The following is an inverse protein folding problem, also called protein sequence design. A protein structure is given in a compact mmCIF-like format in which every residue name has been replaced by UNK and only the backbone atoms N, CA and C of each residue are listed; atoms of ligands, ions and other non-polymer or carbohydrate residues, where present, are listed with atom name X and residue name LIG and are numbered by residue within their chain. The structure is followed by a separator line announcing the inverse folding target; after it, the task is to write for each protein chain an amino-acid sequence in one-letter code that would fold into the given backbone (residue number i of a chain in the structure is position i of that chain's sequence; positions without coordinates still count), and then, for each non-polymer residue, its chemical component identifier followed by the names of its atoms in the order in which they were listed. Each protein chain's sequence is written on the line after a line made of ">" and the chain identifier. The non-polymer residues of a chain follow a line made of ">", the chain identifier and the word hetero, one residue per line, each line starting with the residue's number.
data_IF_540743124976
#
_entry.id   IF_540743124976
#
_cell.length_a   1.000
_cell.length_b   1.000
_cell.length_c   1.000
_cell.angle_alpha   90.00
_cell.angle_beta   90.00
_cell.angle_gamma   90.00
#
_symmetry.space_group_name_H-M   'P 1'
#
loop_
_entity.id
_entity.type
_entity.pdbx_description
1 polymer ?
#
# COMPACT_ATOMS: atom_id res chain seq x y z
N UNK A 1 8.41 27.25 2.16
CA UNK A 1 8.35 26.24 2.86
C UNK A 1 9.47 25.07 2.45
N UNK A 2 10.13 24.75 3.48
CA UNK A 2 11.58 23.70 3.49
C UNK A 2 10.85 22.51 2.97
N UNK A 3 11.27 21.78 2.19
CA UNK A 3 10.59 20.43 1.39
C UNK A 3 10.40 19.68 2.80
N UNK A 4 11.24 19.38 3.50
CA UNK A 4 10.84 18.10 4.88
C UNK A 4 9.50 19.43 5.75
N UNK A 5 9.32 20.42 6.21
CA UNK A 5 8.02 21.01 6.54
C UNK A 5 6.64 19.96 5.37
N UNK A 6 6.70 20.53 4.15
CA UNK A 6 5.93 19.85 3.45
C UNK A 6 5.73 18.67 3.68
N UNK A 7 6.34 17.86 3.39
CA UNK A 7 6.63 16.35 3.62
C UNK A 7 6.10 16.10 5.14
N UNK A 8 6.76 16.57 5.80
CA UNK A 8 5.49 16.42 7.59
C UNK A 8 4.18 16.96 7.76
N UNK A 9 3.80 17.73 6.91
CA UNK A 9 2.35 18.09 6.78
C UNK A 9 1.20 17.47 6.21
N UNK A 10 1.85 17.24 4.76
CA UNK A 10 1.59 15.86 4.42
C UNK A 10 1.92 15.08 5.61
N UNK A 11 1.05 13.46 5.03
CA UNK A 11 1.85 12.48 6.69
C UNK A 11 1.22 12.78 7.76
N UNK A 12 1.17 13.73 8.59
CA UNK A 12 0.39 14.80 9.77
C UNK A 12 -1.25 14.80 9.11
N UNK A 13 -1.58 15.57 8.18
CA UNK A 13 -2.82 15.52 7.73
C UNK A 13 -3.35 14.17 7.22
N UNK A 14 -2.63 13.35 6.81
CA UNK A 14 -3.13 11.69 6.31
C UNK A 14 -3.35 11.09 6.99
N UNK A 15 -2.27 10.96 8.29
CA UNK A 15 -2.43 10.42 9.76
C UNK A 15 -3.93 11.17 10.62
N UNK A 16 -4.30 12.20 10.32
CA UNK A 16 -5.63 12.33 11.24
C UNK A 16 -6.75 11.45 10.08
N UNK A 17 -6.78 11.42 8.95
CA UNK A 17 -7.40 10.35 8.65
C UNK A 17 -7.63 9.22 8.45
N UNK A 18 -6.90 8.63 9.28
CA UNK A 18 -6.81 7.47 9.31
C UNK A 18 -6.72 6.95 10.95
N UNK A 19 -7.32 8.01 11.44
CA UNK A 19 -7.59 7.38 12.84
C UNK A 19 -8.98 6.86 13.10
N UNK A 20 -10.02 6.58 12.10
CA UNK A 20 -11.06 5.80 12.48
C UNK A 20 -11.00 4.36 12.30
N UNK A 21 -9.57 4.23 10.95
CA UNK A 21 -9.08 3.14 11.31
C UNK A 21 -7.86 2.13 11.85
N UNK A 22 -7.51 3.28 13.29
CA UNK A 22 -6.31 2.66 13.86
C UNK A 22 -7.36 2.29 15.22
N UNK A 23 -8.73 2.19 15.59
CA UNK A 23 -9.83 2.26 16.25
C UNK A 23 -10.18 0.92 16.43
N UNK A 24 -10.58 0.68 15.46
CA UNK A 24 -11.57 -1.04 15.02
C UNK A 24 -10.54 -1.99 14.85
N UNK A 25 -10.40 -3.19 15.70
CA UNK A 25 -9.24 -4.23 15.30
C UNK A 25 -9.39 -4.96 14.03
N UNK A 26 -10.58 -4.71 13.03
CA UNK A 26 -10.41 -4.95 11.24
C UNK A 26 -11.88 -3.94 11.35
N UNK A 27 -11.32 -2.85 10.34
CA UNK A 27 -12.42 -2.17 9.69
C UNK A 27 -12.78 -3.15 8.31
N UNK A 28 -14.29 -3.42 8.18
CA UNK A 28 -14.94 -3.69 7.00
C UNK A 28 -14.42 -3.07 5.61
N UNK A 29 -14.21 -3.82 5.32
CA UNK A 29 -13.73 -3.39 3.79
C UNK A 29 -14.13 -4.69 2.96
N UNK A 30 -14.22 -3.73 1.32
CA UNK A 30 -14.71 -5.24 0.38
C UNK A 30 -13.59 -6.58 -0.01
N UNK A 31 -12.66 -5.94 -0.33
CA UNK A 31 -11.18 -6.61 -0.61
C UNK A 31 -10.39 -7.11 0.68
N UNK A 32 -10.54 -6.53 1.88
CA UNK A 32 -9.79 -6.40 3.46
C UNK A 32 -9.53 -7.91 3.77
N UNK A 33 -10.77 -8.46 4.17
CA UNK A 33 -10.83 -9.65 4.74
C UNK A 33 -9.95 -11.29 3.20
N UNK A 34 -9.67 -11.03 2.17
CA UNK A 34 -9.56 -11.66 1.12
C UNK A 34 -8.05 -11.41 0.85
N UNK A 35 -7.73 -9.96 1.10
CA UNK A 35 -6.01 -9.34 1.28
C UNK A 35 -5.66 -10.57 2.42
N UNK A 36 -6.01 -10.51 3.60
CA UNK A 36 -5.74 -10.92 4.75
C UNK A 36 -5.74 -12.59 4.62
N UNK A 37 -6.46 -12.99 3.68
CA UNK A 37 -5.93 -14.62 3.54
C UNK A 37 -5.29 -14.98 2.63
N UNK A 38 -5.00 -13.87 1.62
CA UNK A 38 -3.99 -14.10 0.75
C UNK A 38 -2.80 -13.60 1.21
N UNK A 39 -2.42 -12.88 2.43
CA UNK A 39 -1.03 -12.69 2.91
C UNK A 39 -0.79 -13.93 4.27
N UNK A 40 -1.77 -14.60 4.43
CA UNK A 40 -1.55 -15.88 5.54
C UNK A 40 -1.21 -16.99 4.09
N UNK A 41 -1.38 -16.93 2.86
CA UNK A 41 -0.74 -17.89 2.15
C UNK A 41 0.46 -17.50 1.29
N UNK A 42 0.89 -16.51 1.18
CA UNK A 42 2.13 -16.17 0.84
C UNK A 42 3.23 -16.34 1.77
N UNK A 43 2.42 -16.13 3.14
CA UNK A 43 3.57 -16.58 3.84
C UNK A 43 3.65 -18.03 4.25
N UNK A 44 2.68 -18.76 4.40
CA UNK A 44 2.99 -20.54 4.27
C UNK A 44 3.44 -20.84 2.64
N UNK A 45 3.23 -20.18 1.76
CA UNK A 45 4.14 -20.84 0.40
C UNK A 45 5.34 -20.24 1.04
N UNK A 46 5.83 -19.02 1.78
CA UNK A 46 7.32 -18.58 1.90
C UNK A 46 7.80 -19.75 2.76
N UNK A 47 7.49 -20.18 3.76
CA UNK A 47 7.48 -21.43 4.91
C UNK A 47 7.72 -22.69 4.26
N UNK A 48 7.27 -22.94 2.99
CA UNK A 48 7.04 -24.14 2.43
C UNK A 48 8.38 -24.22 1.35
N UNK A 49 9.41 -23.32 1.37
CA UNK A 49 10.28 -23.02 0.57
C UNK A 49 9.92 -22.40 -0.77
N UNK A 50 8.60 -22.34 -1.33
CA UNK A 50 8.65 -21.78 -2.35
C UNK A 50 8.51 -20.11 -2.90
N UNK A 51 9.63 -20.03 -3.76
CA UNK A 51 10.33 -18.84 -4.08
C UNK A 51 10.42 -18.70 -5.61
N UNK A 52 9.64 -17.90 -6.03
CA UNK A 52 8.71 -16.70 -5.27
C UNK A 52 7.44 -17.49 -4.88
N UNK A 53 7.06 -17.10 -4.44
CA UNK A 53 5.33 -17.18 -4.38
C UNK A 53 4.06 -17.22 -4.94
N UNK A 54 3.61 -18.25 -5.64
CA UNK A 54 2.96 -18.61 -6.99
C UNK A 54 1.22 -19.21 -6.50
N UNK A 55 1.57 -20.26 -5.62
CA UNK A 55 0.33 -21.48 -5.02
C UNK A 55 -0.23 -21.27 -3.68
N UNK A 56 -1.66 -20.82 -3.58
CA UNK A 56 -1.95 -20.44 -2.80
C UNK A 56 -2.82 -21.88 -1.96
N UNK A 57 -1.77 -23.27 -1.82
CA UNK A 57 -2.71 -24.73 -1.43
C UNK A 57 -3.80 -24.46 -0.05
N UNK A 58 -4.39 -23.52 0.85
CA UNK A 58 -5.15 -23.88 1.74
C UNK A 58 -6.69 -22.85 0.84
N UNK A 59 -5.94 -21.77 0.21
CA UNK A 59 -7.31 -21.51 -0.38
C UNK A 59 -8.37 -22.09 -1.06
N UNK A 60 -9.57 -21.48 -1.74
CA UNK A 60 -10.43 -22.72 -2.41
C UNK A 60 -10.84 -23.80 -1.86
N UNK A 61 -11.20 -23.67 -0.51
CA UNK A 61 -11.65 -24.94 0.18
C UNK A 61 -10.76 -26.43 -0.05
N UNK A 62 -8.96 -25.74 0.04
CA UNK A 62 -7.86 -26.78 -0.02
C UNK A 62 -7.62 -27.31 -1.51
N UNK A 63 -8.46 -26.92 -2.28
CA UNK A 63 -7.73 -26.85 -3.94
C UNK A 63 -6.58 -26.57 -4.51
N UNK A 64 -6.50 -25.40 -3.73
CA UNK A 64 -5.13 -24.36 -3.95
C UNK A 64 -5.78 -23.16 -5.22
N UNK A 65 -4.77 -22.12 -5.41
CA UNK A 65 -5.08 -21.20 -6.18
C UNK A 65 -3.69 -20.66 -6.54
N UNK A 66 -3.66 -20.90 -8.12
CA UNK A 66 -2.32 -19.45 -8.36
C UNK A 66 -2.61 -18.29 -8.03
N UNK A 67 -3.29 -17.82 -7.25
CA UNK A 67 -3.85 -16.06 -7.34
C UNK A 67 -2.74 -15.41 -6.65
N UNK A 68 -2.12 -16.14 -5.97
CA UNK A 68 -0.51 -15.51 -5.62
C UNK A 68 0.64 -14.49 -6.96
N UNK A 69 0.27 -14.88 -8.19
CA UNK A 69 1.20 -14.73 -9.46
C UNK A 69 0.17 -13.55 -10.10
N UNK A 70 -0.59 -13.38 -9.49
CA UNK A 70 -1.86 -12.24 -10.27
C UNK A 70 -1.88 -10.79 -9.27
N UNK A 71 -2.21 -11.28 -7.70
CA UNK A 71 -2.73 -10.04 -6.28
C UNK A 71 -1.33 -9.70 -6.08
N UNK A 72 -0.82 -8.57 -6.17
CA UNK A 72 0.00 -7.64 -5.41
C UNK A 72 0.93 -8.31 -4.74
N UNK A 73 2.05 -8.96 -5.54
CA UNK A 73 3.58 -9.60 -4.71
C UNK A 73 3.94 -8.78 -3.70
N UNK A 74 4.22 -7.50 -4.04
CA UNK A 74 4.86 -6.14 -3.41
C UNK A 74 4.23 -6.30 -1.92
N UNK A 75 2.43 -6.77 -1.91
CA UNK A 75 1.47 -6.36 -0.60
C UNK A 75 2.02 -7.69 0.37
N UNK A 76 2.48 -8.88 -0.43
CA UNK A 76 2.28 -10.38 -0.05
C UNK A 76 4.12 -10.17 0.76
N UNK A 77 4.99 -9.68 0.02
CA UNK A 77 6.19 -9.60 0.46
C UNK A 77 6.01 -8.74 1.93
N UNK A 78 5.41 -7.51 1.95
CA UNK A 78 5.32 -6.56 2.59
C UNK A 78 4.94 -7.10 4.07
N UNK A 79 3.74 -7.99 4.23
CA UNK A 79 2.95 -8.69 4.82
C UNK A 79 3.77 -9.93 5.78
N UNK A 80 4.70 -10.55 4.80
CA UNK A 80 5.82 -11.47 4.96
C UNK A 80 6.51 -11.06 5.98
N UNK A 81 7.21 -9.72 5.79
CA UNK A 81 8.08 -9.05 6.52
C UNK A 81 7.79 -8.47 8.28
N UNK A 82 6.50 -8.36 7.70
CA UNK A 82 5.80 -7.88 8.90
C UNK A 82 5.22 -8.94 10.22
N UNK A 83 4.73 -9.98 9.27
CA UNK A 83 4.30 -11.29 10.21
C UNK A 83 5.76 -12.03 10.57
N UNK A 84 6.88 -11.87 10.48
CA UNK A 84 7.89 -12.40 10.41
C UNK A 84 8.87 -11.59 11.62
N UNK A 85 8.07 -10.14 11.75
CA UNK A 85 8.84 -9.27 12.94
C UNK A 85 7.38 -9.67 14.12
N UNK A 86 6.95 -10.66 14.24
CA UNK A 86 5.41 -10.80 15.22
C UNK A 86 4.40 -9.86 15.11
N UNK A 87 4.08 -9.33 13.71
CA UNK A 87 3.02 -8.13 13.30
C UNK A 87 1.95 -9.42 13.33
N UNK A 88 0.94 -9.39 13.84
CA UNK A 88 -0.24 -9.93 13.21
C UNK A 88 -0.73 -9.31 11.83
N UNK A 89 -1.51 -10.78 11.11
CA UNK A 89 -1.56 -9.77 9.76
C UNK A 89 -2.72 -9.11 9.37
N UNK A 90 -3.51 -8.89 10.26
CA UNK A 90 -4.79 -7.75 10.38
C UNK A 90 -4.37 -6.39 10.74
N UNK A 91 -3.14 -6.16 11.89
CA UNK A 91 -2.39 -5.00 11.77
C UNK A 91 -1.77 -4.89 10.43
N UNK A 92 -1.00 -5.79 10.20
CA UNK A 92 -0.22 -5.50 8.80
C UNK A 92 -0.87 -4.99 7.64
N UNK A 93 -2.04 -5.59 7.72
CA UNK A 93 -2.60 -4.93 6.31
C UNK A 93 -3.18 -3.65 6.76
N UNK A 94 -3.48 -2.83 7.81
CA UNK A 94 -3.63 -1.79 8.34
C UNK A 94 -2.29 -0.97 8.08
N UNK A 95 -0.91 -1.47 8.26
CA UNK A 95 0.39 -0.37 7.86
C UNK A 95 0.83 -0.13 6.56
N UNK A 96 0.31 -1.36 5.63
CA UNK A 96 0.43 -1.27 4.65
C UNK A 96 -0.95 -0.39 3.80
N UNK A 97 -1.84 -0.56 3.93
CA UNK A 97 -2.92 0.45 3.27
C UNK A 97 -3.02 2.02 3.88
N UNK A 98 -2.43 1.92 4.86
CA UNK A 98 -2.24 3.23 5.82
C UNK A 98 -0.99 3.75 5.26
N UNK A 99 0.22 3.18 5.21
CA UNK A 99 1.42 3.58 4.89
C UNK A 99 1.15 3.97 3.10
N UNK A 100 1.07 3.61 2.60
CA UNK A 100 0.54 3.84 0.86
C UNK A 100 -0.28 5.09 0.95
N UNK A 101 -1.68 5.07 1.87
CA UNK A 101 -2.19 6.33 1.76
C UNK A 101 -1.53 7.56 2.21
N UNK A 102 -0.50 7.27 3.33
CA UNK A 102 0.54 8.11 3.41
C UNK A 102 1.50 8.58 2.99
N UNK A 103 1.96 7.82 1.70
CA UNK A 103 3.33 7.42 0.92
C UNK A 103 2.43 8.60 -0.21
N UNK A 104 1.15 8.30 -1.14
CA UNK A 104 0.63 8.61 -2.14
C UNK A 104 0.97 10.21 -2.47
N UNK A 105 0.23 11.24 -1.40
CA UNK A 105 0.51 12.70 -1.26
C UNK A 105 1.94 13.13 -1.41
N UNK A 106 2.94 12.23 -0.64
CA UNK A 106 4.02 12.20 -0.82
C UNK A 106 5.12 12.15 -2.00
N UNK A 107 4.66 10.92 -2.56
CA UNK A 107 5.06 10.77 -4.14
C UNK A 107 5.04 11.80 -4.89
N UNK A 108 3.53 12.28 -4.64
CA UNK A 108 3.22 13.22 -6.05
C UNK A 108 3.95 14.42 -5.65
N UNK A 109 4.37 14.70 -4.68
CA UNK A 109 4.80 16.31 -4.22
C UNK A 109 6.43 15.88 -4.90
N UNK A 110 7.08 14.88 -4.90
CA UNK A 110 8.28 14.68 -5.29
C UNK A 110 8.12 15.12 -6.85
N UNK A 111 7.04 14.64 -7.43
CA UNK A 111 6.65 15.12 -8.73
C UNK A 111 6.77 16.27 -9.29
N UNK A 112 5.01 16.79 -8.53
CA UNK A 112 4.46 18.01 -8.41
C UNK A 112 5.05 19.36 -8.16
N UNK A 113 6.10 19.07 -6.98
CA UNK A 113 6.86 20.37 -5.98
C UNK A 113 5.42 21.08 -5.68
N UNK A 114 4.15 20.95 -5.35
CA UNK A 114 3.14 21.62 -5.08
C UNK A 114 2.63 20.95 -3.85
N UNK A 115 1.88 21.86 -3.05
CA UNK A 115 1.75 21.15 -1.45
C UNK A 115 0.20 20.69 -1.86
N UNK A 116 -0.23 21.61 -2.18
CA UNK A 116 -1.82 21.87 -2.50
C UNK A 116 -2.28 20.89 -4.10
N UNK A 117 -1.71 20.67 -4.48
CA UNK A 117 -1.91 19.58 -5.58
C UNK A 117 -2.02 17.87 -4.94
N UNK A 118 -0.50 18.09 -4.23
CA UNK A 118 -0.52 16.92 -3.49
C UNK A 118 -1.13 16.35 -2.59
N UNK A 119 -1.71 17.67 -1.93
CA UNK A 119 -2.97 16.81 -0.85
C UNK A 119 -4.51 16.86 -1.27
N UNK A 120 -5.12 17.47 -2.47
CA UNK A 120 -5.68 16.82 -3.78
C UNK A 120 -5.74 15.62 -3.66
N UNK A 121 -4.51 15.15 -4.28
CA UNK A 121 -4.33 13.90 -4.69
C UNK A 121 -4.51 13.06 -3.53
N UNK A 122 -3.49 13.21 -1.94
CA UNK A 122 -4.06 12.02 -0.79
C UNK A 122 -5.35 12.42 -1.01
N UNK A 123 -6.16 13.40 -0.89
CA UNK A 123 -7.76 13.38 -0.26
C UNK A 123 -8.44 13.17 -1.54
N UNK A 124 -8.11 12.49 -2.52
CA UNK A 124 -9.52 12.45 -3.80
C UNK A 124 -9.75 11.60 -3.19
N UNK A 125 -11.93 11.98 -3.90
CA UNK A 125 -12.78 10.80 -3.47
C UNK A 125 -12.28 9.56 -3.79
N UNK A 126 -11.37 8.82 -4.26
CA UNK A 126 -11.55 7.67 -4.47
C UNK A 126 -10.22 7.21 -3.92
N UNK A 127 -9.07 7.36 -3.80
CA UNK A 127 -8.17 7.34 -2.59
C UNK A 127 -8.77 6.70 -1.03
N UNK A 128 -9.95 7.80 -0.71
CA UNK A 128 -10.34 7.70 0.84
C UNK A 128 -11.77 6.59 -0.05
N UNK A 129 -11.79 6.45 -0.85
CA UNK A 129 -13.02 5.42 -1.14
C UNK A 129 -12.38 4.19 -0.90
N UNK A 130 -11.37 4.17 -1.65
CA UNK A 130 -10.06 3.02 -1.75
C UNK A 130 -9.66 2.61 -0.66
N UNK A 131 -9.47 2.96 -0.01
CA UNK A 131 -8.65 2.75 1.64
C UNK A 131 -9.75 2.96 2.67
N UNK A 132 -11.36 3.46 2.83
CA UNK A 132 -12.11 3.51 3.93
C UNK A 132 -13.26 2.21 3.79
N UNK A 133 -13.74 2.06 1.72
CA UNK A 133 -14.61 0.71 1.61
C UNK A 133 -13.99 -0.26 0.41
N UNK A 134 -13.04 -0.26 0.07
CA UNK A 134 -12.74 -1.24 -0.94
C UNK A 134 -11.75 -2.27 0.28
N UNK A 135 -10.67 -1.27 0.06
CA UNK A 135 -9.47 -1.91 1.08
C UNK A 135 -8.57 -2.57 -0.12
N UNK A 136 -8.42 -2.49 -0.87
CA UNK A 136 -7.44 -2.61 -2.32
C UNK A 136 -6.32 -2.11 -2.04
N UNK A 137 -5.56 -3.45 -1.38
CA UNK A 137 -3.44 -2.78 -1.49
C UNK A 137 -3.17 -3.02 -2.21
N UNK A 138 -3.52 -3.15 -3.84
CA UNK A 138 -2.54 -3.47 -4.83
C UNK A 138 -2.51 -1.68 -5.34
N UNK A 139 -3.78 -1.18 -5.18
CA UNK A 139 -4.25 -0.25 -5.91
C UNK A 139 -3.67 0.94 -4.99
N UNK A 140 -3.79 1.00 -3.53
CA UNK A 140 -3.03 1.89 -2.88
C UNK A 140 -1.54 2.47 -2.63
N UNK A 141 -1.45 0.72 -3.21
CA UNK A 141 0.00 0.59 -3.50
C UNK A 141 0.54 0.97 -5.11
N UNK A 142 -0.33 1.11 -5.76
CA UNK A 142 -0.20 1.52 -7.65
C UNK A 142 0.10 3.12 -7.02
N UNK A 143 -0.80 3.89 -6.37
CA UNK A 143 -0.98 5.00 -6.01
C UNK A 143 0.44 5.93 -5.50
N UNK A 144 1.11 5.14 -4.81
CA UNK A 144 2.53 5.56 -4.58
C UNK A 144 3.02 5.59 -5.76
N UNK A 145 3.32 4.61 -6.10
CA UNK A 145 4.37 4.07 -7.31
C UNK A 145 4.16 5.00 -8.61
N UNK A 146 3.21 5.03 -9.24
CA UNK A 146 2.40 6.24 -10.38
C UNK A 146 3.48 7.47 -9.93
N UNK A 147 3.13 8.40 -9.44
CA UNK A 147 4.10 9.98 -9.39
C UNK A 147 5.61 9.56 -9.17
N UNK A 148 6.25 8.69 -8.34
CA UNK A 148 7.35 8.19 -8.21
C UNK A 148 7.97 7.84 -9.67
N UNK A 149 7.12 6.73 -10.32
CA UNK A 149 8.00 7.07 -11.52
C UNK A 149 7.89 8.24 -12.70
N UNK A 150 6.75 8.90 -12.21
CA UNK A 150 6.25 10.34 -13.35
C UNK A 150 7.58 11.60 -12.70
N UNK A 151 7.91 11.29 -11.44
CA UNK A 151 9.32 11.54 -10.94
C UNK A 151 10.76 11.94 -11.41
N UNK A 152 10.93 10.19 -11.87
CA UNK A 152 12.00 9.73 -12.14
C UNK A 152 12.19 10.12 -13.51
N UNK A 153 11.35 10.35 -14.42
CA UNK A 153 11.04 10.54 -15.57
C UNK A 153 11.34 11.65 -15.83
N UNK A 154 10.73 12.77 -14.75
CA UNK A 154 11.19 14.51 -15.02
C UNK A 154 12.57 14.20 -14.52
N UNK A 155 13.35 14.08 -13.55
CA UNK A 155 14.61 13.75 -13.32
C UNK A 155 15.60 13.67 -13.97
N UNK A 156 15.24 12.33 -15.11
CA UNK A 156 15.64 12.34 -15.98
C UNK A 156 16.43 13.75 -16.79
N UNK A 157 15.00 13.68 -17.30
CA UNK A 157 14.87 14.68 -18.34
C UNK A 157 15.33 15.76 -18.08
N UNK A 158 15.40 16.37 -16.72
CA UNK A 158 16.17 17.62 -16.56
C UNK A 158 17.75 17.80 -16.43
N UNK A 159 18.43 16.08 -15.98
CA UNK A 159 19.85 16.07 -16.23
C UNK A 159 20.36 16.25 -17.76
N UNK A 160 19.43 15.37 -18.78
CA UNK A 160 19.93 15.62 -19.82
C UNK A 160 20.01 16.75 -20.84
N UNK A 161 19.74 17.85 -20.13
CA UNK A 161 19.48 19.29 -20.55
C UNK A 161 20.38 20.35 -19.98
N UNK A 162 21.55 20.37 -18.97
CA UNK A 162 22.81 20.41 -18.77
C UNK A 162 24.14 20.33 -19.66
#
# INVERSE_FOLDING_TARGET
>A
MKKRVIIVLLGFIQLLFLLPILREPFYQSHDGPLHVARFAAYISAIQDNHFPPRWAGYLNYGFGTPVLDFFAPLAGYLAAGLYFLNIDLTTAFKIIIGGSFIAAPISFFFWSNSFTASLLYGLSPYLLLDVFVRGDIGEMLAFVFIPLTLASISAINNHGRK
#
